data_IF_351455711115
#
_entry.id   IF_351455711115
#
_cell.length_a   1.000
_cell.length_b   1.000
_cell.length_c   1.000
_cell.angle_alpha   90.00
_cell.angle_beta   90.00
_cell.angle_gamma   90.00
#
_symmetry.space_group_name_H-M   'P 1'
#
loop_
_entity.id
_entity.type
_entity.pdbx_description
1 polymer ?
#
# COMPACT_ATOMS: atom_id res chain seq x y z
N UNK A 1 -12.41 14.05 -4.93
CA UNK A 1 -13.44 12.34 -5.06
C UNK A 1 -13.02 11.74 -6.15
N UNK A 2 -12.59 10.31 -5.75
CA UNK A 2 -12.37 9.69 -6.70
C UNK A 2 -10.81 9.90 -7.23
N UNK A 3 -9.47 8.64 -7.44
CA UNK A 3 -9.35 8.76 -8.96
C UNK A 3 -9.81 7.57 -9.25
N UNK A 4 -10.77 7.86 -10.56
CA UNK A 4 -11.19 6.82 -11.46
C UNK A 4 -10.01 6.51 -12.29
N UNK A 5 -9.61 5.12 -12.12
CA UNK A 5 -8.54 4.43 -13.09
C UNK A 5 -8.71 4.85 -14.47
N UNK A 6 -7.50 5.22 -15.01
CA UNK A 6 -7.32 5.35 -16.35
C UNK A 6 -6.27 4.96 -16.72
N UNK A 7 -6.45 4.16 -18.56
CA UNK A 7 -5.39 3.75 -19.27
C UNK A 7 -4.63 4.81 -19.88
N UNK A 8 -3.26 4.81 -19.65
CA UNK A 8 -2.06 5.49 -20.65
C UNK A 8 -1.04 4.30 -20.97
N UNK A 9 -0.25 4.93 -21.94
CA UNK A 9 0.65 4.46 -22.19
C UNK A 9 2.30 5.32 -22.01
N UNK A 10 1.76 6.53 -21.72
CA UNK A 10 2.40 7.32 -21.57
C UNK A 10 3.11 7.39 -19.82
N UNK A 11 4.43 7.44 -19.78
CA UNK A 11 5.03 7.63 -18.20
C UNK A 11 5.14 8.49 -17.51
N UNK A 12 5.26 9.87 -18.18
CA UNK A 12 4.81 11.35 -18.15
C UNK A 12 3.12 12.40 -18.45
N UNK A 13 3.06 13.24 -18.48
CA UNK A 13 2.00 14.16 -18.58
C UNK A 13 1.77 14.14 -20.08
N UNK A 14 3.39 14.94 -20.28
CA UNK A 14 4.06 15.16 -21.81
C UNK A 14 5.13 14.12 -22.38
N UNK A 15 4.84 12.45 -22.18
CA UNK A 15 5.16 11.71 -22.25
C UNK A 15 5.40 11.03 -23.68
N UNK A 16 5.63 10.21 -24.45
CA UNK A 16 5.22 9.77 -25.68
C UNK A 16 4.24 8.64 -25.08
N UNK A 17 3.63 8.43 -26.17
CA UNK A 17 2.54 6.92 -26.19
C UNK A 17 3.33 5.90 -26.72
N UNK A 18 4.69 6.20 -27.03
CA UNK A 18 5.80 5.06 -26.91
C UNK A 18 6.32 4.92 -26.03
N UNK A 19 6.29 4.96 -24.52
CA UNK A 19 7.40 4.42 -23.60
C UNK A 19 7.30 3.59 -23.09
N UNK A 20 5.62 3.22 -23.05
CA UNK A 20 5.79 1.55 -22.76
C UNK A 20 6.28 0.96 -23.38
N UNK A 21 6.33 0.69 -25.22
CA UNK A 21 7.04 0.19 -25.75
C UNK A 21 8.61 -0.07 -26.10
N UNK A 22 9.31 1.23 -25.90
CA UNK A 22 10.76 1.95 -25.68
C UNK A 22 11.55 1.06 -24.47
N UNK A 23 10.58 0.94 -23.05
CA UNK A 23 10.81 0.92 -21.93
C UNK A 23 11.11 -1.14 -22.07
N UNK A 24 10.01 -1.74 -22.91
CA UNK A 24 9.67 -3.25 -22.46
C UNK A 24 10.82 -3.82 -23.10
N UNK A 25 11.37 -4.46 -22.35
CA UNK A 25 12.65 -4.82 -22.85
C UNK A 25 12.76 -7.00 -22.30
N UNK A 26 13.14 -7.52 -23.18
CA UNK A 26 13.28 -9.27 -23.07
C UNK A 26 13.38 -9.59 -21.72
N UNK A 27 13.81 -8.34 -20.89
CA UNK A 27 14.28 -9.14 -18.83
C UNK A 27 13.19 -8.32 -18.56
N UNK A 28 12.11 -7.76 -18.80
CA UNK A 28 11.08 -7.27 -18.25
C UNK A 28 9.92 -7.83 -18.81
N UNK A 29 9.71 -7.97 -19.91
CA UNK A 29 8.61 -8.57 -20.60
C UNK A 29 7.47 -10.09 -19.93
N UNK A 30 8.54 -11.05 -19.04
CA UNK A 30 8.42 -12.25 -18.64
C UNK A 30 7.77 -11.59 -17.37
N UNK A 31 8.18 -10.62 -16.37
CA UNK A 31 7.90 -10.70 -14.70
C UNK A 31 6.40 -9.37 -15.23
N UNK A 32 6.47 -8.28 -16.26
CA UNK A 32 5.17 -8.39 -16.22
C UNK A 32 3.65 -8.56 -17.19
N UNK A 33 4.42 -9.92 -18.15
CA UNK A 33 3.14 -10.96 -18.36
C UNK A 33 2.75 -11.72 -16.72
N UNK A 34 3.78 -12.21 -15.93
CA UNK A 34 3.36 -13.22 -14.59
C UNK A 34 2.52 -11.84 -13.76
N UNK A 35 2.72 -10.83 -13.71
CA UNK A 35 1.77 -9.65 -13.00
C UNK A 35 0.38 -9.76 -13.59
N UNK A 36 0.32 -9.53 -14.67
CA UNK A 36 -0.86 -9.35 -15.66
C UNK A 36 -1.64 -10.35 -15.20
N UNK A 37 -1.19 -11.88 -15.34
CA UNK A 37 -2.16 -12.95 -14.57
C UNK A 37 -2.12 -13.20 -13.12
N UNK A 38 -1.05 -12.66 -12.26
CA UNK A 38 -1.13 -12.87 -10.92
C UNK A 38 -2.19 -11.56 -10.50
N UNK A 39 -2.47 -10.42 -10.98
CA UNK A 39 -3.40 -9.89 -10.53
C UNK A 39 -4.44 -9.32 -11.38
N UNK A 40 -5.31 -10.59 -11.79
CA UNK A 40 -5.76 -10.49 -12.81
C UNK A 40 -6.93 -9.76 -12.11
N UNK A 41 -7.68 -9.69 -11.24
CA UNK A 41 -9.06 -9.38 -10.51
C UNK A 41 -8.67 -8.05 -10.50
N UNK A 42 -7.20 -7.17 -9.99
CA UNK A 42 -6.83 -5.78 -10.06
C UNK A 42 -7.18 -5.37 -11.77
N UNK A 43 -6.58 -6.03 -11.92
CA UNK A 43 -6.57 -5.79 -13.92
C UNK A 43 -7.97 -5.39 -14.45
N UNK A 44 -8.94 -6.32 -13.91
CA UNK A 44 -10.61 -6.75 -14.68
C UNK A 44 -10.86 -5.19 -13.71
N UNK A 45 -10.66 -4.92 -12.35
CA UNK A 45 -10.67 -3.58 -11.60
C UNK A 45 -11.02 -2.16 -12.40
N UNK A 46 -9.40 -2.38 -12.88
CA UNK A 46 -8.81 -0.98 -13.15
C UNK A 46 -9.70 -1.04 -14.78
N UNK A 47 -10.07 -1.84 -15.80
CA UNK A 47 -10.95 -2.15 -16.91
C UNK A 47 -12.01 -1.76 -16.72
N UNK A 48 -12.69 -2.11 -15.50
CA UNK A 48 -14.28 -1.31 -15.32
C UNK A 48 -14.31 0.24 -15.12
N UNK A 49 -13.11 0.74 -14.28
CA UNK A 49 -13.26 1.83 -13.93
C UNK A 49 -12.87 2.81 -15.42
N UNK A 50 -11.97 2.17 -15.83
CA UNK A 50 -11.88 3.20 -17.44
C UNK A 50 -13.46 2.65 -18.26
N UNK A 51 -14.15 2.13 -17.94
CA UNK A 51 -15.29 1.95 -18.56
C UNK A 51 -16.45 2.96 -18.02
N UNK A 52 -16.73 3.56 -16.90
CA UNK A 52 -17.04 4.30 -16.44
C UNK A 52 -17.60 4.99 -17.16
N UNK A 53 -18.92 5.94 -17.62
CA UNK A 53 -19.11 7.10 -17.90
C UNK A 53 -19.44 8.33 -16.76
N UNK A 54 -19.68 9.16 -17.57
CA UNK A 54 -19.57 10.18 -16.59
C UNK A 54 -20.65 10.31 -15.33
N UNK A 55 -21.79 10.24 -15.74
CA UNK A 55 -23.37 9.27 -14.91
C UNK A 55 -22.23 7.95 -13.85
N UNK A 56 -21.93 7.25 -14.37
CA UNK A 56 -21.55 6.31 -13.17
C UNK A 56 -20.46 6.71 -12.41
N UNK A 57 -19.83 7.75 -12.24
CA UNK A 57 -18.56 8.56 -11.72
C UNK A 57 -19.35 9.35 -10.76
N UNK A 58 -20.01 10.29 -11.27
CA UNK A 58 -21.39 10.83 -10.52
C UNK A 58 -22.02 9.92 -9.69
N UNK A 59 -22.92 9.23 -9.67
CA UNK A 59 -23.11 8.26 -9.38
C UNK A 59 -22.46 7.91 -7.86
N UNK A 60 -21.11 7.36 -7.99
CA UNK A 60 -20.11 6.92 -7.49
C UNK A 60 -19.59 8.28 -6.54
N UNK A 61 -19.94 9.21 -6.69
CA UNK A 61 -20.00 10.68 -5.90
C UNK A 61 -20.69 10.55 -4.80
N UNK A 62 -22.14 10.53 -5.15
CA UNK A 62 -23.29 10.51 -4.38
C UNK A 62 -23.16 9.27 -3.08
N UNK A 63 -22.57 8.02 -3.56
CA UNK A 63 -22.44 7.27 -2.20
C UNK A 63 -21.57 7.79 -1.39
N UNK A 64 -20.64 8.69 -1.81
CA UNK A 64 -19.96 9.29 -0.79
C UNK A 64 -20.41 10.53 -0.28
N UNK A 65 -21.21 11.12 -0.77
CA UNK A 65 -21.45 12.79 -0.80
C UNK A 65 -23.05 12.82 -1.48
N UNK A 66 -24.34 12.34 -0.86
CA UNK A 66 -25.32 12.49 -1.12
C UNK A 66 -25.60 13.37 -1.68
N UNK A 67 -25.62 14.66 -1.11
CA UNK A 67 -25.92 15.85 -1.90
C UNK A 67 -25.60 17.03 -2.52
N UNK A 68 -24.43 15.63 -3.77
CA UNK A 68 -23.64 16.41 -4.73
C UNK A 68 -24.82 16.48 -6.08
N UNK A 69 -24.67 17.67 -6.32
CA UNK A 69 -25.11 18.43 -7.45
C UNK A 69 -24.27 18.35 -8.86
N UNK A 70 -24.36 18.00 -10.09
CA UNK A 70 -23.43 17.88 -11.19
C UNK A 70 -22.40 18.44 -11.50
N UNK A 71 -23.83 19.95 -12.08
CA UNK A 71 -23.20 20.93 -12.03
C UNK A 71 -22.21 22.33 -11.13
N UNK A 72 -21.93 21.49 -10.32
CA UNK A 72 -20.93 22.00 -8.98
C UNK A 72 -19.69 21.00 -9.02
N UNK A 73 -19.42 20.04 -10.02
CA UNK A 73 -18.62 19.24 -9.87
C UNK A 73 -17.81 19.04 -11.70
N UNK A 74 -16.71 18.92 -11.39
CA UNK A 74 -16.22 18.58 -12.71
C UNK A 74 -15.01 18.02 -12.55
N UNK A 75 -14.49 17.26 -13.73
CA UNK A 75 -13.66 15.95 -14.35
C UNK A 75 -12.31 16.55 -14.21
N UNK A 76 -11.33 16.37 -13.47
CA UNK A 76 -10.07 16.76 -13.60
C UNK A 76 -9.09 15.67 -13.80
N UNK A 77 -8.03 15.77 -14.88
CA UNK A 77 -7.03 14.36 -15.18
C UNK A 77 -6.01 14.50 -13.61
N UNK A 78 -6.40 13.90 -12.66
CA UNK A 78 -5.18 13.74 -11.31
C UNK A 78 -4.04 13.87 -11.52
N UNK A 79 -3.07 13.14 -12.99
CA UNK A 79 -2.17 12.51 -13.06
C UNK A 79 -1.60 11.69 -13.70
N UNK A 80 -0.91 10.81 -13.45
CA UNK A 80 -0.41 9.29 -14.39
C UNK A 80 0.57 9.29 -13.14
N UNK A 81 -0.16 7.42 -13.00
CA UNK A 81 1.30 7.04 -11.97
C UNK A 81 1.07 5.69 -12.60
N UNK A 82 2.77 5.55 -12.53
CA UNK A 82 3.51 4.21 -13.19
C UNK A 82 3.45 3.24 -11.82
N UNK A 83 2.74 2.07 -11.86
CA UNK A 83 3.29 1.03 -11.16
C UNK A 83 4.94 -0.10 -10.74
N UNK A 84 5.22 -0.20 -9.82
CA UNK A 84 6.92 -0.70 -9.58
C UNK A 84 6.54 -2.48 -9.69
N UNK A 85 6.92 -3.14 -10.98
CA UNK A 85 6.78 -4.29 -11.07
C UNK A 85 8.46 -4.93 -10.70
N UNK A 86 8.53 -5.41 -9.51
CA UNK A 86 10.00 -5.87 -9.08
C UNK A 86 9.65 -7.60 -9.82
N UNK A 87 11.48 -7.82 -10.10
CA UNK A 87 11.94 -9.80 -10.57
C UNK A 87 11.96 -10.54 -9.29
N UNK A 88 11.11 -11.10 -8.80
CA UNK A 88 11.23 -11.63 -7.83
C UNK A 88 11.89 -13.35 -8.16
N UNK A 89 12.35 -13.91 -7.22
CA UNK A 89 13.41 -15.13 -7.35
C UNK A 89 12.38 -16.42 -8.15
N UNK A 90 11.20 -16.05 -7.45
CA UNK A 90 10.23 -17.25 -6.74
C UNK A 90 9.07 -17.32 -7.98
N UNK A 91 8.60 -16.06 -8.16
CA UNK A 91 7.17 -15.42 -8.37
C UNK A 91 7.52 -14.79 -9.44
N UNK A 92 8.74 -14.63 -10.23
CA UNK A 92 9.36 -14.11 -11.34
C UNK A 92 8.65 -12.88 -11.45
N UNK A 93 7.66 -12.03 -11.22
CA UNK A 93 7.29 -10.93 -11.44
C UNK A 93 5.80 -10.37 -10.04
N UNK A 94 6.16 -9.39 -9.36
CA UNK A 94 5.39 -9.22 -8.07
C UNK A 94 5.49 -7.52 -8.92
N UNK A 95 3.74 -7.20 -8.30
CA UNK A 95 3.22 -5.94 -8.41
C UNK A 95 3.77 -5.60 -6.87
N UNK A 96 4.69 -3.99 -7.04
CA UNK A 96 4.55 -3.39 -6.10
C UNK A 96 3.53 -2.16 -6.07
N UNK A 97 2.62 -2.49 -4.85
CA UNK A 97 2.07 -2.12 -4.70
C UNK A 97 2.27 -0.47 -3.07
N UNK A 98 2.50 0.19 -3.46
CA UNK A 98 3.09 1.13 -2.44
C UNK A 98 4.48 1.79 -2.43
N UNK A 99 5.36 1.90 -1.35
CA UNK A 99 6.36 2.65 -1.43
C UNK A 99 7.76 1.17 -1.30
N UNK A 100 8.20 1.35 -2.55
CA UNK A 100 9.54 0.69 -1.98
C UNK A 100 10.90 1.25 -1.78
N UNK A 101 11.83 0.83 -0.79
CA UNK A 101 13.16 1.54 -0.89
C UNK A 101 13.78 0.49 -1.29
N UNK A 102 14.77 1.68 -2.45
CA UNK A 102 16.07 0.95 -3.43
C UNK A 102 17.24 1.61 -2.45
N UNK A 103 18.18 0.81 -2.27
CA UNK A 103 19.67 0.95 -2.08
C UNK A 103 20.44 0.77 -2.49
N UNK A 104 21.70 1.35 -3.29
CA UNK A 104 22.55 1.46 -3.91
C UNK A 104 23.60 0.55 -2.90
N UNK A 105 24.63 0.05 -4.17
CA UNK A 105 25.51 -1.13 -3.20
C UNK A 105 26.66 -1.12 -2.28
N UNK A 106 27.13 0.58 -2.50
CA UNK A 106 27.50 1.06 -1.91
C UNK A 106 26.81 1.80 -0.58
N UNK A 107 25.29 1.40 -0.31
CA UNK A 107 24.81 2.71 0.49
C UNK A 107 24.95 3.61 0.74
N UNK A 108 25.29 4.40 -0.52
CA UNK A 108 25.63 5.97 -0.32
C UNK A 108 24.26 6.71 -0.76
N UNK A 109 23.74 5.98 -1.20
CA UNK A 109 21.97 6.50 -2.04
C UNK A 109 20.70 5.53 -0.93
N UNK A 110 20.01 5.87 -0.78
CA UNK A 110 18.49 5.30 -1.16
C UNK A 110 17.81 5.74 -1.66
N UNK A 111 16.67 5.58 -2.54
CA UNK A 111 15.46 6.20 -3.04
C UNK A 111 14.06 5.47 -2.97
N UNK A 112 12.95 6.21 -2.44
CA UNK A 112 12.13 5.77 -2.02
C UNK A 112 11.45 6.12 -3.75
N UNK A 113 10.85 4.70 -3.94
CA UNK A 113 9.94 4.50 -5.64
C UNK A 113 8.54 4.23 -4.99
N UNK A 114 7.18 4.97 -5.78
CA UNK A 114 6.40 4.68 -5.83
C UNK A 114 5.38 5.51 -4.82
N UNK A 115 4.27 5.21 -4.03
CA UNK A 115 3.43 6.22 -3.62
C UNK A 115 4.18 6.81 -2.67
N UNK A 116 4.25 8.35 -2.25
CA UNK A 116 4.93 9.08 -1.16
C UNK A 116 4.16 8.33 0.16
N UNK A 117 4.99 8.52 0.91
CA UNK A 117 4.60 7.39 2.51
C UNK A 117 3.95 8.65 3.14
N UNK A 118 2.65 7.99 3.47
CA UNK A 118 1.53 8.74 4.31
C UNK A 118 1.89 8.46 5.50
N UNK A 119 1.44 9.08 6.18
CA UNK A 119 1.91 9.69 8.05
C UNK A 119 1.88 7.97 8.62
N UNK A 120 0.83 6.88 8.38
CA UNK A 120 0.27 5.74 8.90
C UNK A 120 2.24 5.11 8.32
N UNK A 121 2.66 5.20 7.51
CA UNK A 121 3.91 4.26 6.75
C UNK A 121 5.02 5.05 6.54
N UNK A 122 5.15 6.27 6.86
CA UNK A 122 6.23 6.99 7.17
C UNK A 122 7.41 6.27 8.03
N UNK A 123 7.37 6.28 9.59
CA UNK A 123 8.13 5.72 10.15
C UNK A 123 8.54 4.47 10.16
N UNK A 124 7.56 3.40 9.64
CA UNK A 124 8.53 1.76 9.34
C UNK A 124 9.17 1.73 8.04
N UNK A 125 9.01 2.77 7.08
CA UNK A 125 9.33 3.15 5.59
C UNK A 125 10.92 3.72 6.68
N UNK A 126 10.81 4.46 7.21
CA UNK A 126 12.46 5.21 8.00
C UNK A 126 12.88 3.80 8.39
N UNK A 127 12.56 3.56 9.47
CA UNK A 127 13.77 2.32 9.98
C UNK A 127 13.94 1.36 9.28
N UNK A 128 13.20 1.22 8.25
CA UNK A 128 13.99 0.13 6.79
C UNK A 128 14.86 0.82 6.10
N UNK A 129 15.12 2.10 5.91
CA UNK A 129 16.09 2.83 4.84
C UNK A 129 17.28 2.62 6.11
N UNK A 130 17.01 3.34 7.31
CA UNK A 130 17.93 3.02 8.14
C UNK A 130 18.73 1.79 8.26
N UNK A 131 17.84 0.77 8.30
CA UNK A 131 18.41 -0.80 8.58
C UNK A 131 19.04 -1.35 7.25
N UNK A 132 18.69 -0.56 6.15
CA UNK A 132 19.44 -1.01 4.87
C UNK A 132 20.77 0.00 4.44
N UNK A 133 20.76 1.08 5.24
CA UNK A 133 22.12 1.90 4.71
C UNK A 133 23.15 1.96 5.68
N UNK A 134 22.45 1.75 6.98
CA UNK A 134 23.65 1.68 8.11
C UNK A 134 23.38 0.41 8.90
N UNK A 135 24.00 -0.67 8.11
CA UNK A 135 23.35 -2.32 9.02
C UNK A 135 23.97 -2.13 10.31
N UNK A 136 25.60 -1.94 10.40
CA UNK A 136 26.12 -2.34 11.69
C UNK A 136 25.75 -1.20 12.39
N UNK A 137 25.15 0.23 12.22
CA UNK A 137 24.79 0.95 13.36
C UNK A 137 23.67 0.41 13.93
N UNK A 138 22.54 0.11 13.10
CA UNK A 138 21.29 -0.24 13.23
C UNK A 138 21.14 -2.03 13.82
N UNK A 139 22.16 -2.24 13.78
CA UNK A 139 22.43 -3.64 14.78
C UNK A 139 23.33 -3.27 16.34
N UNK A 140 24.04 -2.09 16.37
CA UNK A 140 24.30 -1.66 17.34
C UNK A 140 23.63 -1.50 18.59
N UNK A 141 24.46 -1.70 20.17
CA UNK A 141 23.57 -1.96 21.15
C UNK A 141 22.88 -0.02 21.35
N UNK A 142 23.66 0.61 21.15
CA UNK A 142 23.58 2.15 20.71
C UNK A 142 22.13 2.48 20.19
N UNK A 143 21.91 2.45 19.32
CA UNK A 143 20.91 2.43 17.93
C UNK A 143 19.67 1.61 18.50
N UNK A 144 19.83 0.44 18.38
CA UNK A 144 18.48 -0.42 19.01
C UNK A 144 18.28 0.29 20.48
N UNK A 145 18.84 0.65 21.73
CA UNK A 145 18.59 1.41 22.38
C UNK A 145 17.58 2.69 21.92
N UNK A 146 17.92 3.89 21.20
CA UNK A 146 17.41 4.49 20.66
C UNK A 146 16.30 4.06 20.14
N UNK A 147 16.04 3.36 19.51
CA UNK A 147 15.12 3.01 18.44
C UNK A 147 13.85 2.78 19.40
N UNK A 148 14.23 1.45 20.55
CA UNK A 148 13.36 1.23 21.53
C UNK A 148 12.79 2.51 22.80
N UNK A 149 13.76 3.47 22.68
CA UNK A 149 13.17 4.45 23.45
C UNK A 149 12.10 5.41 22.96
N UNK A 150 12.27 5.31 21.60
CA UNK A 150 11.29 6.24 20.52
C UNK A 150 9.96 5.35 19.87
N UNK A 151 10.07 3.87 19.87
CA UNK A 151 9.05 3.15 19.28
C UNK A 151 9.30 1.97 20.41
N UNK A 152 8.89 1.74 21.40
CA UNK A 152 8.93 0.88 22.55
C UNK A 152 8.78 -0.72 22.11
N UNK A 153 7.28 -0.92 21.12
CA UNK A 153 6.86 -2.01 20.48
C UNK A 153 8.26 -2.84 19.48
N UNK A 154 9.10 -1.72 19.21
CA UNK A 154 9.92 -2.32 17.81
C UNK A 154 10.29 -3.48 18.23
N UNK A 155 10.47 -4.13 16.45
CA UNK A 155 10.77 -5.77 16.69
C UNK A 155 9.04 -6.81 17.49
N UNK A 156 8.09 -6.36 17.92
CA UNK A 156 7.40 -7.04 19.02
C UNK A 156 6.25 -7.25 17.72
N UNK A 157 5.49 -8.24 17.34
CA UNK A 157 4.36 -8.40 16.71
C UNK A 157 2.62 -7.99 17.85
N UNK A 158 2.24 -7.05 17.35
CA UNK A 158 1.03 -6.86 18.36
C UNK A 158 -0.35 -7.96 17.85
N UNK A 159 -0.51 -8.35 16.59
CA UNK A 159 -1.51 -9.01 15.93
C UNK A 159 -1.19 -10.10 16.67
N UNK A 160 -2.32 -10.51 18.03
CA UNK A 160 -2.38 -11.76 18.64
C UNK A 160 -1.43 -12.09 20.12
N UNK A 161 -0.88 -10.38 20.33
CA UNK A 161 -0.72 -10.43 21.96
C UNK A 161 -1.26 -9.02 22.49
N UNK A 162 -2.12 -9.51 22.78
CA UNK A 162 -3.35 -8.44 23.34
C UNK A 162 -3.38 -7.24 24.53
N UNK A 163 -2.36 -8.02 25.19
CA UNK A 163 -1.83 -7.19 26.52
C UNK A 163 -0.53 -6.24 26.10
N UNK A 164 0.19 -6.53 25.32
CA UNK A 164 1.18 -5.62 24.30
C UNK A 164 0.42 -4.42 23.14
N UNK A 165 -0.92 -4.90 22.83
CA UNK A 165 -1.97 -4.24 21.74
C UNK A 165 -2.39 -3.37 22.93
N UNK A 166 -2.84 -3.70 23.95
CA UNK A 166 -3.62 -2.86 24.96
C UNK A 166 -2.72 -1.87 25.45
N UNK A 167 -1.46 -2.09 25.60
CA UNK A 167 -0.32 -0.70 26.18
C UNK A 167 0.13 0.21 25.29
N UNK A 168 0.25 -0.51 23.95
CA UNK A 168 0.60 0.36 22.81
C UNK A 168 -0.73 1.89 22.76
N UNK A 169 -1.98 0.95 22.60
CA UNK A 169 -3.09 1.78 22.30
C UNK A 169 -3.20 2.94 23.58
N UNK A 170 -3.29 2.35 24.63
CA UNK A 170 -3.00 3.02 25.99
C UNK A 170 -2.23 4.60 25.93
N UNK A 171 -1.02 3.94 25.49
CA UNK A 171 0.38 4.64 25.85
C UNK A 171 0.20 6.03 24.49
N UNK A 172 -0.08 5.90 23.51
CA UNK A 172 -0.36 6.37 22.29
C UNK A 172 -1.99 7.49 22.18
N UNK A 173 -2.85 6.77 23.09
CA UNK A 173 -4.05 7.37 23.44
C UNK A 173 -3.36 8.95 24.56
N UNK A 174 -2.84 8.34 25.77
CA UNK A 174 -2.11 9.46 26.44
C UNK A 174 -1.43 10.18 25.55
N UNK A 175 -0.15 10.28 24.80
CA UNK A 175 0.70 10.57 25.00
C UNK A 175 -0.05 12.10 23.82
N UNK A 176 -0.93 11.47 22.52
CA UNK A 176 -1.42 12.34 21.90
C UNK A 176 -3.17 13.10 22.18
N UNK A 177 -3.88 12.93 23.73
CA UNK A 177 -4.17 13.23 24.66
C UNK A 177 -6.00 13.21 23.92
N UNK A 178 -5.87 12.02 23.81
CA UNK A 178 -7.24 11.24 23.27
C UNK A 178 -7.68 10.68 24.36
N UNK A 179 -9.09 10.08 23.59
CA UNK A 179 -10.09 9.51 24.70
C UNK A 179 -9.55 7.50 25.09
N UNK A 180 -9.52 7.78 26.38
CA UNK A 180 -8.66 6.45 26.00
C UNK A 180 -9.43 5.02 25.90
N UNK A 181 -9.01 4.27 24.91
CA UNK A 181 -9.43 3.65 24.34
C UNK A 181 -9.83 2.18 25.33
N UNK A 182 -11.37 1.31 24.52
CA UNK A 182 -11.81 0.48 25.04
C UNK A 182 -10.68 -0.89 25.14
N UNK A 183 -11.03 -1.78 26.25
CA UNK A 183 -10.27 -2.76 26.70
C UNK A 183 -10.35 -4.10 25.29
N UNK A 184 -9.63 -3.87 25.04
CA UNK A 184 -9.68 -5.41 24.12
C UNK A 184 -9.54 -6.63 25.24
N UNK A 185 -10.79 -6.79 24.72
CA UNK A 185 -11.26 -8.23 25.35
C UNK A 185 -12.05 -9.39 24.19
N UNK A 186 -10.55 -10.37 24.08
CA UNK A 186 -10.19 -11.35 23.23
C UNK A 186 -11.27 -12.15 24.38
N UNK A 187 -12.52 -12.70 23.87
CA UNK A 187 -13.26 -14.10 24.26
C UNK A 187 -12.20 -14.97 24.27
N UNK A 188 -12.58 -15.80 25.28
CA UNK A 188 -11.38 -16.87 25.10
C UNK A 188 -12.14 -18.42 24.21
N UNK A 189 -13.72 -17.56 23.72
CA UNK A 189 -14.27 -18.77 22.99
C UNK A 189 -14.74 -18.21 21.81
N UNK A 190 -13.89 -16.74 21.15
CA UNK A 190 -13.88 -16.51 20.01
C UNK A 190 -13.31 -17.55 19.29
N UNK A 191 -13.57 -18.00 18.37
CA UNK A 191 -12.56 -19.04 17.49
C UNK A 191 -11.75 -18.34 17.09
N UNK A 192 -10.04 -18.96 17.59
CA UNK A 192 -9.11 -18.32 16.29
C UNK A 192 -9.88 -18.46 15.21
N UNK A 193 -9.73 -17.11 14.07
CA UNK A 193 -10.42 -17.34 13.09
C UNK A 193 -9.10 -18.30 12.56
N UNK A 194 -8.97 -19.44 12.22
CA UNK A 194 -7.99 -20.34 11.24
C UNK A 194 -9.22 -19.76 10.69
N UNK A 195 -8.11 -19.13 8.71
CA UNK A 195 -8.56 -19.41 8.23
C UNK A 195 -9.21 -20.63 7.46
N UNK A 196 -11.01 -20.57 7.73
CA UNK A 196 -11.74 -21.38 6.91
C UNK A 196 -11.11 -21.84 5.87
N UNK A 197 -10.27 -23.26 5.79
CA UNK A 197 -10.08 -23.78 4.71
C UNK A 197 -11.06 -23.62 3.44
N UNK A 198 -10.70 -23.14 2.50
CA UNK A 198 -11.79 -23.02 1.27
C UNK A 198 -12.98 -23.52 0.99
N UNK A 199 -13.54 -23.59 1.42
CA UNK A 199 -14.99 -24.28 0.54
C UNK A 199 -15.51 -23.34 -0.31
N UNK A 200 -15.53 -23.94 -1.56
CA UNK A 200 -15.35 -22.92 -2.33
C UNK A 200 -16.55 -21.49 -2.72
N UNK A 201 -16.54 -20.19 -2.23
CA UNK A 201 -16.96 -19.24 -1.93
C UNK A 201 -17.61 -19.08 -3.31
N UNK A 202 -18.18 -18.71 -3.99
CA UNK A 202 -18.65 -17.92 -4.90
C UNK A 202 -17.71 -16.36 -4.97
N UNK A 203 -17.37 -15.74 -5.85
CA UNK A 203 -16.48 -15.23 -6.12
C UNK A 203 -16.91 -14.04 -5.75
N UNK A 204 -16.78 -13.25 -4.29
CA UNK A 204 -16.70 -12.42 -3.19
C UNK A 204 -15.21 -11.54 -3.88
N UNK A 205 -15.32 -10.49 -4.47
CA UNK A 205 -14.23 -10.01 -4.35
C UNK A 205 -13.43 -9.57 -3.50
N UNK A 206 -11.74 -9.52 -3.85
CA UNK A 206 -10.82 -8.95 -2.57
C UNK A 206 -11.11 -7.50 -2.72
N UNK A 207 -11.34 -6.70 -1.34
CA UNK A 207 -11.50 -5.62 -1.72
C UNK A 207 -9.56 -4.87 -0.92
N UNK A 208 -9.27 -4.74 -2.27
CA UNK A 208 -8.32 -4.11 -1.79
C UNK A 208 -8.55 -2.39 -1.53
N UNK A 209 -7.69 -2.66 0.23
CA UNK A 209 -7.88 -1.53 0.69
C UNK A 209 -6.75 -0.71 0.13
N UNK A 210 -7.23 0.41 -1.15
CA UNK A 210 -6.78 1.44 -1.67
C UNK A 210 -7.12 2.78 -0.89
N UNK A 211 -6.57 2.62 0.27
CA UNK A 211 -6.42 4.11 0.89
C UNK A 211 -5.62 4.89 -0.14
N UNK A 212 -5.93 5.60 -0.89
CA UNK A 212 -5.51 6.40 -1.83
C UNK A 212 -5.30 7.76 -0.98
#
# INVERSE_FOLDING_TARGET
FGPFATFSTKFLKNGSFFDLLSTTTTDNVLPMTHVGLDNFDLVKYLISQVMLSDDDRFAALKEYYPGARKEDWKLIQAGQRVQIIKKDAEKGGILKLGTEVVVDQQKTLSALLGASPGASTAAPITLNVLKQMFPEQFHSAEWQRRIHDIVPSYGQKLNGNVALTQQVWDDTAAALQLTKPPVIEMNASAPVMTAKPAEPKAETSPQHDMAL
#
